data_IF_145260531539
#
_entry.id   IF_145260531539
#
_cell.length_a   1.000
_cell.length_b   1.000
_cell.length_c   1.000
_cell.angle_alpha   90.00
_cell.angle_beta   90.00
_cell.angle_gamma   90.00
#
_symmetry.space_group_name_H-M   'P 1'
#
loop_
_entity.id
_entity.type
_entity.pdbx_description
1 polymer ?
#
# COMPACT_ATOMS: atom_id res chain seq x y z
N UNK A 1 -3.37 -5.71 -27.58
CA UNK A 1 -1.82 -5.32 -26.94
C UNK A 1 -0.90 -5.98 -26.84
N UNK A 2 0.58 -5.73 -26.75
CA UNK A 2 1.91 -6.61 -26.82
C UNK A 2 1.94 -7.00 -25.44
N UNK A 3 2.35 -8.92 -25.46
CA UNK A 3 2.90 -8.98 -24.61
C UNK A 3 4.35 -7.97 -23.79
N UNK A 4 4.97 -7.72 -24.44
CA UNK A 4 6.09 -6.69 -23.62
C UNK A 4 5.55 -5.28 -23.44
N UNK A 5 4.57 -4.74 -23.88
CA UNK A 5 3.26 -3.47 -23.43
C UNK A 5 3.19 -4.13 -21.72
N UNK A 6 2.12 -5.05 -22.21
CA UNK A 6 1.59 -5.56 -21.02
C UNK A 6 2.62 -5.85 -19.64
N UNK A 7 3.34 -6.14 -20.13
CA UNK A 7 5.21 -6.64 -18.90
C UNK A 7 5.08 -5.07 -18.31
N UNK A 8 5.39 -4.23 -19.43
CA UNK A 8 5.96 -3.03 -19.15
C UNK A 8 5.04 -1.93 -17.83
N UNK A 9 3.07 -1.99 -18.47
CA UNK A 9 2.64 -1.53 -17.43
C UNK A 9 2.13 -2.46 -16.40
N UNK A 10 2.71 -3.71 -15.89
CA UNK A 10 2.82 -4.33 -14.96
C UNK A 10 3.88 -3.55 -14.05
N UNK A 11 4.97 -3.84 -14.47
CA UNK A 11 6.36 -3.12 -14.05
C UNK A 11 5.93 -1.73 -13.12
N UNK A 12 5.23 -1.06 -14.08
CA UNK A 12 5.01 0.09 -13.03
C UNK A 12 3.90 0.61 -12.40
N UNK A 13 2.65 -0.67 -12.47
CA UNK A 13 1.69 -0.80 -11.26
C UNK A 13 2.31 -1.01 -10.12
N UNK A 14 3.14 -2.58 -10.14
CA UNK A 14 3.73 -3.00 -9.13
C UNK A 14 4.81 -1.96 -8.60
N UNK A 15 5.55 -0.88 -9.08
CA UNK A 15 6.27 -0.02 -9.15
C UNK A 15 5.34 0.87 -8.08
N UNK A 16 4.15 1.19 -8.10
CA UNK A 16 3.25 1.93 -7.75
C UNK A 16 2.52 1.60 -6.07
N UNK A 17 2.51 0.23 -6.19
CA UNK A 17 1.78 -0.09 -5.33
C UNK A 17 3.20 -0.58 -3.98
N UNK A 18 4.13 -1.21 -4.59
CA UNK A 18 5.36 -1.53 -3.89
C UNK A 18 5.58 0.13 -2.68
N UNK A 19 5.40 1.51 -3.73
CA UNK A 19 5.52 2.86 -3.41
C UNK A 19 4.61 3.08 -2.40
N UNK A 20 3.43 2.95 -2.75
CA UNK A 20 2.26 3.10 -1.69
C UNK A 20 2.45 2.88 -0.40
N UNK A 21 2.87 1.26 -0.61
CA UNK A 21 3.20 0.30 1.27
C UNK A 21 4.15 1.13 1.75
N UNK A 22 5.60 1.02 0.87
CA UNK A 22 6.59 1.65 1.34
C UNK A 22 6.55 2.86 1.98
N UNK A 23 5.99 3.72 1.26
CA UNK A 23 5.52 5.07 2.22
C UNK A 23 4.96 4.84 3.68
N UNK A 24 3.59 3.57 4.01
CA UNK A 24 2.84 3.50 4.36
C UNK A 24 3.99 2.77 5.97
N UNK A 25 4.87 1.75 5.73
CA UNK A 25 5.76 1.23 6.57
C UNK A 25 6.73 2.48 6.70
N UNK A 26 7.24 3.32 6.20
CA UNK A 26 8.47 4.10 6.92
C UNK A 26 7.67 5.37 7.82
N UNK A 27 6.25 5.80 7.22
CA UNK A 27 5.56 7.01 8.42
C UNK A 27 5.40 5.78 9.68
N UNK A 28 5.19 4.57 9.26
CA UNK A 28 4.50 3.68 10.77
C UNK A 28 6.11 3.66 11.22
N UNK A 29 7.38 2.99 10.97
CA UNK A 29 8.33 2.85 11.10
C UNK A 29 8.75 4.33 12.29
N UNK A 30 8.74 5.51 11.34
CA UNK A 30 8.77 6.27 12.53
C UNK A 30 8.09 6.82 13.72
N UNK A 31 6.66 6.59 13.38
CA UNK A 31 5.93 6.72 14.07
C UNK A 31 5.97 5.71 15.73
N UNK A 32 6.90 4.32 15.35
CA UNK A 32 7.10 3.36 16.42
C UNK A 32 8.22 3.76 17.24
N UNK A 33 9.60 4.56 16.32
CA UNK A 33 10.53 4.83 16.54
C UNK A 33 10.31 6.05 18.02
N UNK A 34 8.91 6.45 17.62
CA UNK A 34 9.11 7.95 18.45
C UNK A 34 7.96 7.20 20.27
N UNK A 35 7.32 6.34 19.38
CA UNK A 35 6.69 5.55 20.65
C UNK A 35 7.42 4.78 21.46
N UNK A 36 8.23 4.00 21.29
CA UNK A 36 9.35 3.40 21.90
C UNK A 36 10.05 3.68 22.54
N UNK A 37 10.26 5.33 22.87
CA UNK A 37 10.92 5.71 24.07
C UNK A 37 10.12 6.40 24.94
N UNK A 38 8.42 5.83 24.62
CA UNK A 38 7.89 6.03 25.90
C UNK A 38 6.53 4.91 26.56
N UNK A 39 7.01 3.65 25.70
CA UNK A 39 5.75 2.70 25.53
C UNK A 39 6.07 1.25 26.18
N UNK A 40 6.72 1.45 27.34
CA UNK A 40 7.81 0.51 27.64
C UNK A 40 6.25 -0.33 28.70
N UNK A 41 5.17 -0.24 28.92
CA UNK A 41 4.40 -0.88 29.95
C UNK A 41 3.13 -1.35 29.30
N UNK A 42 2.70 -1.09 28.15
CA UNK A 42 1.08 -1.13 27.39
C UNK A 42 1.39 -2.48 26.62
N UNK A 43 1.40 -4.02 26.90
CA UNK A 43 1.90 -4.86 25.81
C UNK A 43 0.81 -5.25 25.09
N UNK A 44 -0.84 -5.41 25.36
CA UNK A 44 -1.75 -6.17 24.87
C UNK A 44 -3.14 -5.40 23.75
N UNK A 45 -3.24 -4.25 24.66
CA UNK A 45 -4.17 -3.11 23.99
C UNK A 45 -3.31 -2.57 22.74
N UNK A 46 -2.86 -2.43 22.77
CA UNK A 46 -1.62 -1.47 21.31
C UNK A 46 -2.00 -2.14 20.91
N UNK A 47 -1.55 -3.56 20.13
CA UNK A 47 -1.48 -4.15 18.99
C UNK A 47 -2.60 -3.87 18.04
N UNK A 48 -3.85 -4.23 18.79
CA UNK A 48 -5.35 -3.81 17.79
C UNK A 48 -4.89 -2.32 17.00
N UNK A 49 -4.91 -1.31 18.54
CA UNK A 49 -4.76 0.51 18.18
C UNK A 49 -3.58 0.43 17.16
N UNK A 50 -2.06 -0.40 17.25
CA UNK A 50 -1.55 -0.34 15.97
C UNK A 50 -1.68 -0.63 14.50
N UNK A 51 -2.45 -1.17 14.15
CA UNK A 51 -3.23 -2.12 12.61
C UNK A 51 -4.07 -0.93 12.20
N UNK A 52 -4.91 -0.50 13.32
CA UNK A 52 -5.81 0.83 12.84
C UNK A 52 -5.18 1.88 12.32
N UNK A 53 -3.78 2.34 12.99
CA UNK A 53 -3.20 3.31 13.20
C UNK A 53 -2.35 3.20 11.63
N UNK A 54 -1.81 2.46 11.56
CA UNK A 54 -1.45 1.89 10.33
C UNK A 54 -2.61 2.06 8.73
N UNK A 55 -3.88 1.65 9.07
CA UNK A 55 -4.68 1.92 7.92
C UNK A 55 -5.10 3.43 8.26
N UNK A 56 -5.14 4.32 9.37
CA UNK A 56 -5.12 5.54 9.17
C UNK A 56 -4.24 5.91 8.73
N UNK A 57 -2.94 5.44 8.37
CA UNK A 57 -1.86 6.46 7.67
C UNK A 57 -1.71 6.55 6.12
N UNK A 58 -2.43 5.44 5.90
CA UNK A 58 -3.12 5.74 4.28
C UNK A 58 -4.01 6.76 4.68
N UNK A 59 -3.82 7.82 3.19
CA UNK A 59 -5.07 9.04 2.66
C UNK A 59 -5.99 8.10 2.22
N UNK A 60 -7.28 8.52 2.80
CA UNK A 60 -8.20 8.18 1.55
C UNK A 60 -7.92 7.84 0.01
N UNK A 61 -6.88 8.92 -0.24
CA UNK A 61 -6.47 8.88 -1.59
C UNK A 61 -5.77 8.20 -2.00
N UNK A 62 -4.67 7.07 -1.07
CA UNK A 62 -3.45 6.48 -0.92
C UNK A 62 -4.23 4.88 -1.10
N UNK A 63 -5.80 4.88 -0.23
CA UNK A 63 -6.42 3.64 -0.14
C UNK A 63 -7.23 3.65 -1.68
N UNK A 64 -7.62 4.70 -2.11
CA UNK A 64 -8.39 4.79 -3.78
C UNK A 64 -7.32 4.32 -4.62
N UNK A 65 -6.31 5.23 -4.92
CA UNK A 65 -5.10 4.74 -5.15
C UNK A 65 -4.74 3.58 -5.45
N UNK A 66 -4.19 2.74 -4.49
CA UNK A 66 -4.22 1.15 -4.50
C UNK A 66 -5.04 0.40 -4.79
N UNK A 67 -5.89 0.94 -4.39
CA UNK A 67 -7.66 -0.02 -5.07
C UNK A 67 -7.86 -0.13 -6.45
N UNK A 68 -7.60 1.48 -7.06
CA UNK A 68 -7.46 1.28 -8.56
C UNK A 68 -6.48 0.28 -9.06
N UNK A 69 -4.86 0.31 -8.74
CA UNK A 69 -3.57 -0.06 -8.91
C UNK A 69 -3.98 -1.54 -9.08
N UNK A 70 -4.68 -2.11 -7.98
CA UNK A 70 -5.01 -3.45 -7.91
C UNK A 70 -6.19 -4.00 -9.27
N UNK A 71 -7.30 -3.11 -9.05
CA UNK A 71 -8.48 -3.36 -10.11
C UNK A 71 -7.33 -3.42 -11.19
N UNK A 72 -6.08 -2.09 -11.62
CA UNK A 72 -5.62 -2.39 -13.12
C UNK A 72 -4.87 -3.26 -13.42
N UNK A 73 -4.12 -4.38 -12.03
CA UNK A 73 -3.21 -5.56 -12.59
C UNK A 73 -4.61 -6.38 -12.74
N UNK A 74 -5.80 -6.84 -12.34
CA UNK A 74 -6.77 -7.66 -12.69
C UNK A 74 -6.39 -7.54 -14.29
N UNK A 75 -7.15 -6.50 -14.58
CA UNK A 75 -7.49 -6.41 -15.74
C UNK A 75 -6.45 -6.61 -16.64
N UNK A 76 -4.99 -6.21 -15.82
CA UNK A 76 -3.81 -6.64 -17.51
C UNK A 76 -3.77 -8.73 -17.17
N UNK A 77 -4.23 -9.12 -16.21
CA UNK A 77 -4.47 -10.08 -16.01
C UNK A 77 -5.56 -10.98 -17.05
N UNK A 78 -6.65 -10.67 -16.79
CA UNK A 78 -8.10 -10.72 -17.44
C UNK A 78 -7.61 -10.12 -19.17
N UNK A 79 -6.45 -9.92 -19.49
CA UNK A 79 -6.39 -9.07 -20.95
C UNK A 79 -7.40 -7.74 -21.43
N UNK A 80 -7.94 -7.54 -20.30
CA UNK A 80 -8.81 -6.24 -20.58
C UNK A 80 -8.16 -5.10 -20.22
N UNK A 81 -6.88 -4.88 -19.82
CA UNK A 81 -6.58 -3.66 -19.48
C UNK A 81 -6.71 -2.64 -21.23
N UNK A 82 -6.70 -1.73 -20.74
CA UNK A 82 -6.82 -0.70 -21.87
C UNK A 82 -8.18 -0.71 -23.03
N UNK A 83 -8.55 -1.67 -22.79
CA UNK A 83 -10.14 -1.56 -23.31
C UNK A 83 -11.29 -1.11 -22.28
N UNK A 84 -12.09 0.31 -23.45
CA UNK A 84 -13.12 1.22 -22.82
C UNK A 84 -14.32 0.51 -22.79
#
# INVERSE_FOLDING_TARGET
MNETKYASFRAKLEKIRFSIIGEVQEKYKSKKNQLNESVADIADDAVQSYDRQMIMGLGEKDLTKLRLVEEAIEKLDDGQYGVC
#
